data_IF_627273182235
#
_entry.id   IF_627273182235
#
_cell.length_a   1.000
_cell.length_b   1.000
_cell.length_c   1.000
_cell.angle_alpha   90.00
_cell.angle_beta   90.00
_cell.angle_gamma   90.00
#
_symmetry.space_group_name_H-M   'P 1'
#
loop_
_entity.id
_entity.type
_entity.pdbx_description
1 polymer ?
#
# COMPACT_ATOMS: atom_id res chain seq x y z
N UNK A 1 -7.51 3.62 -1.38
CA UNK A 1 -7.70 2.12 -1.28
C UNK A 1 -8.95 1.90 -1.71
N UNK A 2 -10.20 2.43 -0.88
CA UNK A 2 -11.45 1.12 -0.36
C UNK A 2 -11.72 0.72 -2.04
N UNK A 3 -11.95 2.04 -3.19
CA UNK A 3 -12.76 1.74 -4.38
C UNK A 3 -11.41 0.79 -5.03
N UNK A 4 -10.22 0.43 -4.88
CA UNK A 4 -9.07 -0.98 -5.32
C UNK A 4 -9.77 -1.85 -4.75
N UNK A 5 -9.88 -2.30 -3.64
CA UNK A 5 -10.56 -3.25 -3.09
C UNK A 5 -11.69 -3.65 -3.48
N UNK A 6 -12.13 -2.76 -3.62
CA UNK A 6 -13.81 -3.40 -3.99
C UNK A 6 -13.67 -3.86 -5.36
N UNK A 7 -12.80 -3.08 -6.27
CA UNK A 7 -12.50 -3.79 -7.97
C UNK A 7 -11.62 -5.12 -7.65
N UNK A 8 -10.88 -5.10 -6.85
CA UNK A 8 -9.83 -6.43 -6.58
C UNK A 8 -10.46 -7.45 -6.51
N UNK A 9 -11.17 -7.32 -5.11
CA UNK A 9 -12.81 -8.36 -4.44
C UNK A 9 -13.40 -9.15 -5.96
N UNK A 10 -13.94 -7.64 -6.48
CA UNK A 10 -14.78 -8.52 -7.25
C UNK A 10 -14.02 -8.86 -8.73
N UNK A 11 -12.99 -8.40 -9.07
CA UNK A 11 -12.31 -9.13 -10.10
C UNK A 11 -11.85 -10.62 -9.90
N UNK A 12 -11.33 -10.85 -8.61
CA UNK A 12 -11.05 -11.94 -8.62
C UNK A 12 -12.25 -12.98 -8.49
N UNK A 13 -13.34 -12.43 -7.66
CA UNK A 13 -14.48 -13.08 -7.40
C UNK A 13 -14.97 -13.41 -8.53
N UNK A 14 -14.98 -12.81 -9.87
CA UNK A 14 -16.02 -12.95 -10.71
C UNK A 14 -15.11 -14.02 -11.26
N UNK A 15 -13.59 -13.63 -11.46
CA UNK A 15 -12.52 -14.66 -12.37
C UNK A 15 -12.83 -16.22 -11.60
N UNK A 16 -12.80 -16.07 -10.27
CA UNK A 16 -13.49 -17.29 -9.64
C UNK A 16 -14.36 -18.36 -10.19
N UNK A 17 -15.77 -17.61 -9.88
CA UNK A 17 -17.17 -17.77 -10.41
C UNK A 17 -16.98 -18.42 -11.84
N UNK A 18 -16.62 -17.44 -12.67
CA UNK A 18 -16.89 -17.93 -14.01
C UNK A 18 -15.20 -19.02 -14.78
N UNK A 19 -14.65 -19.62 -13.56
CA UNK A 19 -13.51 -20.20 -13.66
C UNK A 19 -12.29 -19.44 -14.84
N UNK A 20 -12.33 -18.37 -15.34
CA UNK A 20 -11.45 -17.67 -15.70
C UNK A 20 -9.75 -16.78 -15.11
N UNK A 21 -10.23 -17.76 -13.89
CA UNK A 21 -8.73 -17.40 -13.56
C UNK A 21 -7.19 -17.35 -14.15
N UNK A 22 -6.70 -16.89 -14.62
CA UNK A 22 -5.12 -17.14 -15.38
C UNK A 22 -4.38 -17.80 -14.30
N UNK A 23 -3.09 -19.12 -15.01
CA UNK A 23 -2.31 -19.54 -14.70
C UNK A 23 -1.45 -18.40 -13.59
N UNK A 24 -0.95 -18.62 -12.44
CA UNK A 24 -0.38 -17.73 -11.75
C UNK A 24 -0.70 -16.35 -11.75
N UNK A 25 -1.45 -15.90 -11.36
CA UNK A 25 -2.36 -14.66 -11.34
C UNK A 25 -1.32 -13.90 -10.16
N UNK A 26 -1.19 -12.23 -10.11
CA UNK A 26 -0.38 -11.21 -9.68
C UNK A 26 -1.78 -9.83 -9.64
N UNK A 27 -1.74 -10.08 -8.22
CA UNK A 27 -1.99 -8.18 -8.05
C UNK A 27 -0.50 -7.85 -8.09
N UNK A 28 -0.78 -6.21 -8.12
CA UNK A 28 0.51 -5.39 -8.02
C UNK A 28 0.10 -4.04 -7.42
N UNK A 29 0.71 -3.51 -6.07
CA UNK A 29 0.54 -2.46 -5.65
C UNK A 29 1.77 -1.99 -5.33
N UNK A 30 1.87 -0.47 -4.87
CA UNK A 30 2.53 0.23 -4.33
C UNK A 30 2.46 -0.01 -2.47
N UNK A 31 3.86 0.07 -2.03
CA UNK A 31 4.33 -0.59 -1.27
C UNK A 31 3.46 0.88 0.17
N UNK A 32 3.00 1.75 -0.13
CA UNK A 32 2.34 2.48 0.31
C UNK A 32 0.29 2.54 0.50
N UNK A 33 0.13 1.53 -0.17
CA UNK A 33 -1.02 1.33 -0.95
C UNK A 33 -1.78 0.67 0.64
N UNK A 34 -2.03 -0.30 0.52
CA UNK A 34 -3.05 -1.09 1.79
C UNK A 34 -2.99 -2.72 1.77
N UNK A 35 -2.59 -3.33 3.16
CA UNK A 35 -2.47 -4.36 3.64
C UNK A 35 -3.78 -5.67 3.62
N UNK A 36 -4.77 -4.82 3.29
CA UNK A 36 -5.96 -5.53 2.75
C UNK A 36 -6.06 -6.34 1.41
N UNK A 37 -4.69 -5.87 0.43
CA UNK A 37 -4.65 -6.62 -0.35
C UNK A 37 -3.80 -7.77 -0.06
N UNK A 38 -3.17 -7.74 0.56
CA UNK A 38 -2.56 -9.18 0.69
C UNK A 38 -3.58 -10.53 1.65
N UNK A 39 -4.55 -9.63 2.26
CA UNK A 39 -5.37 -10.79 3.00
C UNK A 39 -6.52 -11.40 1.83
N UNK A 40 -6.98 -10.36 0.66
CA UNK A 40 -7.34 -10.44 -0.52
C UNK A 40 -7.11 -11.34 -1.48
N UNK A 41 -5.46 -11.25 -1.65
CA UNK A 41 -4.97 -12.04 -2.45
C UNK A 41 -4.45 -13.32 -1.96
N UNK A 42 -4.28 -13.84 -0.83
CA UNK A 42 -3.71 -14.85 0.46
C UNK A 42 -5.46 -15.75 0.11
N UNK A 43 -6.85 -15.03 0.00
CA UNK A 43 -8.17 -15.40 -0.17
C UNK A 43 -8.37 -16.45 -1.24
N UNK A 44 -7.50 -15.74 -2.25
CA UNK A 44 -7.66 -15.89 -3.54
C UNK A 44 -7.02 -16.84 -4.24
N UNK A 45 -5.41 -17.32 -3.57
CA UNK A 45 -4.62 -17.71 -3.96
C UNK A 45 -4.11 -17.27 -5.04
N UNK A 46 -3.38 -15.50 -4.89
CA UNK A 46 -3.26 -15.01 -5.79
C UNK A 46 -1.45 -14.09 -5.48
N UNK A 47 -0.80 -14.46 -5.90
CA UNK A 47 0.05 -13.32 -5.48
C UNK A 47 0.11 -11.63 -5.09
N UNK A 48 0.56 -11.14 -3.92
CA UNK A 48 0.84 -9.52 -4.53
C UNK A 48 2.07 -9.07 -4.15
N UNK A 49 2.22 -8.52 -5.70
CA UNK A 49 3.71 -7.96 -5.53
C UNK A 49 3.56 -6.37 -5.33
N UNK A 50 4.68 -6.28 -4.45
CA UNK A 50 4.87 -4.87 -3.82
C UNK A 50 5.77 -3.95 -4.70
N UNK A 51 5.91 -3.08 -5.05
CA UNK A 51 6.75 -2.07 -5.98
C UNK A 51 6.41 -0.96 -4.86
N UNK A 52 7.79 0.16 -5.04
CA UNK A 52 7.93 1.24 -5.06
C UNK A 52 6.84 2.25 -5.58
N UNK A 53 6.08 3.53 -5.27
CA UNK A 53 5.44 4.65 -5.68
C UNK A 53 5.52 4.79 -6.54
N UNK A 54 4.93 5.10 -7.70
CA UNK A 54 4.66 5.36 -8.92
C UNK A 54 4.09 4.16 -10.00
N UNK A 55 3.51 4.73 -10.83
CA UNK A 55 2.89 3.20 -11.51
C UNK A 55 3.73 2.48 -12.53
N UNK A 56 4.99 3.68 -13.12
CA UNK A 56 5.58 3.33 -13.98
C UNK A 56 6.61 2.07 -13.47
N UNK A 57 6.45 1.68 -12.24
CA UNK A 57 6.79 0.19 -11.16
C UNK A 57 5.93 -0.83 -11.57
N UNK A 58 4.25 -0.66 -11.52
CA UNK A 58 3.52 -1.56 -11.29
C UNK A 58 3.58 -1.47 -13.10
N UNK A 59 3.52 -0.63 -14.18
CA UNK A 59 3.97 -0.72 -16.02
C UNK A 59 5.43 -1.75 -16.10
N UNK A 60 6.44 -1.52 -15.15
CA UNK A 60 7.53 -2.36 -15.52
C UNK A 60 6.93 -3.50 -15.30
N UNK A 61 6.59 -3.99 -14.30
CA UNK A 61 6.31 -5.57 -13.88
C UNK A 61 5.36 -6.38 -14.61
N UNK A 62 4.34 -5.41 -15.37
CA UNK A 62 3.59 -6.07 -16.37
C UNK A 62 4.51 -5.92 -17.59
N UNK A 63 5.19 -5.52 -18.10
CA UNK A 63 6.07 -5.88 -19.02
C UNK A 63 7.23 -7.01 -18.75
N UNK A 64 8.03 -7.05 -17.74
CA UNK A 64 8.48 -8.07 -16.86
C UNK A 64 7.48 -9.59 -17.20
N UNK A 65 6.62 -9.84 -17.26
CA UNK A 65 5.38 -10.84 -17.25
C UNK A 65 5.06 -11.38 -18.13
N UNK A 66 4.79 -9.82 -19.21
CA UNK A 66 4.57 -10.53 -20.70
C UNK A 66 5.81 -10.76 -21.25
N UNK A 67 7.12 -10.39 -20.84
CA UNK A 67 8.43 -10.97 -21.69
C UNK A 67 8.53 -12.32 -21.43
N UNK A 68 8.43 -13.15 -19.65
CA UNK A 68 8.65 -14.22 -19.34
C UNK A 68 8.05 -15.06 -19.36
N UNK A 69 6.49 -14.44 -19.32
CA UNK A 69 5.41 -15.64 -19.88
C UNK A 69 5.07 -16.67 -17.78
N UNK A 70 5.96 -15.95 -17.02
CA UNK A 70 6.15 -16.33 -15.79
C UNK A 70 4.56 -16.23 -15.00
N UNK A 71 4.00 -15.16 -14.98
CA UNK A 71 2.86 -14.60 -14.35
C UNK A 71 1.79 -13.76 -14.87
N UNK A 72 0.69 -13.76 -14.27
CA UNK A 72 -0.27 -12.81 -15.21
C UNK A 72 -0.98 -12.15 -14.42
N UNK A 73 -0.26 -10.31 -14.92
CA UNK A 73 -1.14 -9.46 -14.43
C UNK A 73 -2.46 -9.36 -14.67
N UNK A 74 -3.36 -9.62 -13.28
CA UNK A 74 -4.84 -9.19 -13.29
C UNK A 74 -5.17 -8.16 -12.69
N UNK A 75 -4.67 -6.98 -11.96
CA UNK A 75 -4.84 -5.60 -11.48
C UNK A 75 -3.60 -5.22 -10.79
N UNK A 76 -3.63 -3.75 -10.99
CA UNK A 76 -2.62 -3.09 -10.19
C UNK A 76 -3.42 -1.58 -9.89
N UNK A 77 -2.35 -1.33 -8.50
CA UNK A 77 -3.41 0.00 -8.27
C UNK A 77 -2.21 0.87 -6.88
N UNK A 78 -2.41 2.48 -7.48
CA UNK A 78 -2.13 2.54 -6.16
C UNK A 78 -2.85 3.73 -5.18
N UNK A 79 -1.74 4.27 -3.72
CA UNK A 79 -2.42 4.79 -3.17
C UNK A 79 -3.55 6.17 -3.79
N UNK A 80 -3.21 6.70 -4.48
CA UNK A 80 -3.16 7.93 -4.99
C UNK A 80 -3.96 8.01 -6.17
N UNK A 81 -5.42 7.21 -6.36
CA UNK A 81 -6.35 7.37 -7.39
C UNK A 81 -5.98 6.51 -8.52
N UNK A 82 -4.98 5.69 -8.63
CA UNK A 82 -4.53 5.23 -10.08
C UNK A 82 -4.85 3.44 -10.07
N UNK A 83 -5.41 3.28 -11.33
CA UNK A 83 -5.81 1.97 -11.08
C UNK A 83 -5.29 1.07 -12.59
N UNK A 84 -5.45 0.03 -12.86
CA UNK A 84 -5.80 -0.16 -14.07
C UNK A 84 -5.98 -2.01 -14.28
N UNK A 85 -6.93 -2.00 -14.61
CA UNK A 85 -7.68 -3.45 -14.72
C UNK A 85 -7.47 -3.79 -15.68
N UNK A 86 -6.37 -4.42 -16.14
CA UNK A 86 -5.67 -4.94 -17.61
C UNK A 86 -4.28 -4.94 -17.83
N UNK A 87 -4.18 -5.24 -19.23
CA UNK A 87 -2.51 -5.44 -19.68
C UNK A 87 -2.80 -4.13 -21.06
N UNK A 88 -3.52 -3.73 -21.48
CA UNK A 88 -3.96 -3.03 -22.76
C UNK A 88 -3.32 -1.56 -22.45
N UNK A 89 -2.52 -1.19 -21.39
CA UNK A 89 -1.55 0.07 -20.85
C UNK A 89 -1.03 -0.19 -19.87
N UNK A 90 0.00 0.98 -19.79
CA UNK A 90 1.13 0.73 -19.09
C UNK A 90 1.27 1.84 -17.82
N UNK A 91 0.36 3.04 -17.65
CA UNK A 91 -0.26 3.60 -16.87
C UNK A 91 -1.80 3.22 -16.64
N UNK A 92 -1.87 3.80 -15.21
CA UNK A 92 -3.64 4.13 -15.06
C UNK A 92 -4.43 4.79 -15.46
N UNK A 93 -5.46 4.04 -15.87
CA UNK A 93 -6.58 4.51 -16.65
C UNK A 93 -8.03 4.92 -15.61
N UNK A 94 -8.09 6.23 -15.90
CA UNK A 94 -9.29 6.63 -15.01
C UNK A 94 -10.55 6.29 -15.94
N UNK A 95 -10.84 6.30 -16.62
CA UNK A 95 -12.14 5.84 -17.56
C UNK A 95 -12.36 4.29 -17.44
N UNK A 96 -11.25 3.49 -17.64
CA UNK A 96 -11.65 2.20 -17.37
C UNK A 96 -12.03 2.26 -15.80
N UNK A 97 -11.12 2.87 -14.64
CA UNK A 97 -11.68 2.43 -13.46
C UNK A 97 -12.70 3.28 -12.81
N UNK A 98 -13.39 4.20 -13.56
CA UNK A 98 -14.80 4.32 -13.63
C UNK A 98 -15.53 3.35 -14.05
N UNK A 99 -15.19 2.81 -15.07
CA UNK A 99 -16.31 1.87 -15.47
C UNK A 99 -16.31 0.70 -15.08
N UNK A 100 -15.66 0.31 -14.07
CA UNK A 100 -15.43 -0.89 -13.59
C UNK A 100 -15.81 -0.92 -11.86
N UNK A 101 -16.00 0.20 -11.09
CA UNK A 101 -16.43 0.96 -10.14
C UNK A 101 -17.76 0.70 -10.61
N UNK A 102 -18.36 1.26 -11.24
CA UNK A 102 -20.13 1.44 -12.07
C UNK A 102 -20.28 -0.27 -12.24
N UNK A 103 -19.34 -1.19 -12.72
CA UNK A 103 -19.95 -2.59 -12.82
C UNK A 103 -19.78 -3.62 -11.38
N UNK A 104 -18.79 -2.62 -10.28
CA UNK A 104 -18.82 -3.48 -8.97
C UNK A 104 -20.15 -3.10 -8.31
N UNK A 105 -20.95 -1.95 -8.44
CA UNK A 105 -21.77 -0.95 -8.08
C UNK A 105 -22.89 -1.28 -8.50
N UNK A 106 -23.09 -1.91 -9.58
CA UNK A 106 -24.64 -2.33 -10.30
C UNK A 106 -24.64 -4.07 -9.35
N UNK A 107 -23.14 -4.90 -9.58
CA UNK A 107 -22.69 -6.31 -8.93
C UNK A 107 -23.29 -6.10 -7.62
N UNK A 108 -22.81 -5.25 -6.64
CA UNK A 108 -23.96 -5.12 -5.17
C UNK A 108 -25.12 -4.73 -5.67
N UNK A 109 -25.49 -3.50 -6.06
CA UNK A 109 -26.88 -3.65 -6.42
C UNK A 109 -27.86 -4.73 -6.55
N UNK A 110 -27.22 -5.31 -7.74
CA UNK A 110 -28.24 -6.60 -7.87
C UNK A 110 -28.30 -7.38 -6.58
N UNK A 111 -27.96 -7.51 -5.73
CA UNK A 111 -27.92 -8.26 -4.17
C UNK A 111 -28.22 -7.46 -3.10
N UNK A 112 -29.02 -6.11 -3.39
CA UNK A 112 -29.87 -5.11 -2.64
C UNK A 112 -29.14 -4.64 -1.91
N UNK A 113 -27.36 -4.07 -1.90
CA UNK A 113 -26.37 -3.50 -1.44
C UNK A 113 -25.60 -2.44 -1.82
N UNK A 114 -25.31 -1.47 -1.01
CA UNK A 114 -24.64 -0.84 -1.90
C UNK A 114 -22.95 -0.87 -1.50
N UNK A 115 -22.33 0.19 -2.14
CA UNK A 115 -20.93 0.00 -2.60
C UNK A 115 -20.15 -0.16 -0.73
N UNK A 116 -20.50 0.93 0.02
CA UNK A 116 -20.65 0.59 1.20
C UNK A 116 -20.80 -0.54 2.05
N UNK A 117 -21.95 -1.40 1.57
CA UNK A 117 -22.31 -2.48 2.07
C UNK A 117 -21.33 -3.59 1.90
N UNK A 118 -20.88 -3.50 0.92
CA UNK A 118 -19.67 -4.44 -0.27
C UNK A 118 -17.97 -4.39 0.88
N UNK A 119 -18.10 -2.59 1.28
CA UNK A 119 -17.04 -2.66 1.86
C UNK A 119 -16.86 -2.78 3.16
N UNK A 120 -18.55 -2.89 3.72
CA UNK A 120 -18.23 -3.84 5.15
C UNK A 120 -18.48 -5.13 5.25
N UNK A 121 -19.14 -5.94 4.40
CA UNK A 121 -18.78 -7.42 3.91
C UNK A 121 -16.88 -7.41 3.87
N UNK A 122 -16.63 -7.06 3.48
CA UNK A 122 -14.69 -6.94 3.24
C UNK A 122 -14.38 -6.24 4.70
N UNK A 123 -14.85 -5.44 5.21
CA UNK A 123 -14.01 -5.34 6.55
C UNK A 123 -14.25 -6.18 7.71
N UNK A 124 -15.68 -7.02 7.54
CA UNK A 124 -15.90 -8.14 8.36
C UNK A 124 -14.76 -9.08 8.12
N UNK A 125 -14.71 -9.69 6.39
CA UNK A 125 -14.32 -11.21 6.11
C UNK A 125 -12.58 -10.96 6.65
N UNK A 126 -11.81 -9.91 6.50
CA UNK A 126 -10.54 -9.55 6.29
C UNK A 126 -10.08 -9.05 7.24
N UNK A 127 -10.84 -8.47 8.20
CA UNK A 127 -10.36 -6.95 9.05
C UNK A 127 -10.50 -5.60 8.70
N UNK A 128 -10.54 -5.01 9.65
CA UNK A 128 -10.92 -3.26 9.81
C UNK A 128 -9.60 -2.59 9.26
N UNK A 129 -8.94 -2.89 8.30
CA UNK A 129 -7.63 -1.84 7.47
C UNK A 129 -8.25 -0.57 7.41
N UNK A 130 -7.27 0.78 7.76
CA UNK A 130 -7.35 1.92 7.89
C UNK A 130 -5.83 2.53 7.27
N UNK A 131 -5.89 3.22 6.82
CA UNK A 131 -4.81 3.96 5.88
C UNK A 131 -4.99 5.62 5.93
N UNK A 132 -3.68 6.45 6.28
CA UNK A 132 -3.68 7.41 6.01
C UNK A 132 -2.68 8.34 5.62
N UNK A 133 -2.77 9.86 5.34
CA UNK A 133 -0.93 10.58 5.00
C UNK A 133 -1.58 11.65 6.16
N UNK A 134 0.15 11.74 6.49
CA UNK A 134 0.29 13.04 7.23
C UNK A 134 1.20 13.77 6.43
N UNK A 135 1.32 15.07 6.69
CA UNK A 135 2.27 15.74 5.94
C UNK A 135 3.39 16.75 6.97
N UNK A 136 4.15 16.73 6.89
CA UNK A 136 5.55 17.77 7.01
C UNK A 136 5.80 18.40 5.84
N UNK A 137 5.58 20.06 6.23
CA UNK A 137 5.87 20.72 5.13
C UNK A 137 6.82 21.45 5.58
N UNK A 138 8.13 21.86 5.33
CA UNK A 138 9.67 22.40 5.83
C UNK A 138 10.10 23.91 5.03
N UNK A 139 9.15 25.19 5.67
CA UNK A 139 9.44 26.24 5.08
C UNK A 139 10.81 26.61 4.84
N UNK A 140 10.85 27.67 3.80
CA UNK A 140 12.13 28.16 3.80
C UNK A 140 13.33 28.04 2.54
N UNK A 141 14.33 28.39 2.78
CA UNK A 141 15.33 27.93 1.53
C UNK A 141 16.15 26.55 2.16
N UNK A 142 15.94 26.64 3.22
CA UNK A 142 16.74 25.20 3.85
C UNK A 142 15.49 23.75 4.08
N UNK A 143 14.64 24.17 3.77
CA UNK A 143 13.56 23.09 3.92
C UNK A 143 14.53 21.67 3.35
N UNK A 144 15.01 21.91 2.16
CA UNK A 144 15.61 20.54 1.62
C UNK A 144 16.46 19.99 2.56
N UNK A 145 17.48 20.95 2.92
CA UNK A 145 18.62 20.37 3.75
C UNK A 145 18.25 19.93 5.12
N UNK A 146 17.01 20.33 5.67
CA UNK A 146 15.96 19.78 6.80
C UNK A 146 15.76 18.76 6.35
N UNK A 147 15.30 18.25 5.79
CA UNK A 147 14.46 17.42 5.17
C UNK A 147 15.57 15.98 5.12
N UNK A 148 16.88 16.21 4.61
CA UNK A 148 17.95 15.04 4.54
C UNK A 148 18.22 15.16 5.96
N UNK A 149 18.52 15.45 6.52
CA UNK A 149 18.83 15.66 7.99
C UNK A 149 17.55 15.17 8.69
N UNK A 150 16.36 14.82 8.67
CA UNK A 150 15.30 14.09 9.36
C UNK A 150 15.41 12.55 8.87
N UNK A 151 15.68 12.43 7.43
CA UNK A 151 16.05 11.15 6.59
C UNK A 151 17.40 10.45 7.06
N UNK A 152 18.49 11.72 7.96
CA UNK A 152 19.43 10.51 7.81
C UNK A 152 19.74 10.61 9.60
N UNK A 153 18.86 11.06 10.37
CA UNK A 153 19.08 10.63 11.45
C UNK A 153 18.17 9.82 11.97
N UNK A 154 16.55 9.37 11.03
CA UNK A 154 16.24 7.90 11.37
C UNK A 154 16.97 7.22 10.63
N UNK A 155 17.56 6.97 9.95
CA UNK A 155 18.02 6.26 9.20
C UNK A 155 19.53 5.86 10.21
N UNK A 156 20.01 6.49 11.30
CA UNK A 156 21.15 6.34 12.20
C UNK A 156 20.07 5.97 13.54
N UNK A 157 18.99 6.37 13.71
CA UNK A 157 18.55 5.88 14.93
C UNK A 157 17.17 5.55 14.73
N UNK A 158 16.69 4.46 14.70
CA UNK A 158 15.54 3.54 14.57
C UNK A 158 14.97 3.86 15.89
N UNK A 159 13.86 3.94 16.41
CA UNK A 159 12.50 4.19 16.82
C UNK A 159 12.63 2.68 18.07
N UNK A 160 12.32 2.24 18.95
CA UNK A 160 12.12 1.10 19.09
C UNK A 160 10.42 0.86 19.26
N UNK A 161 9.47 1.93 18.91
CA UNK A 161 8.15 2.09 19.20
C UNK A 161 7.76 3.34 18.47
N UNK A 162 6.83 3.48 17.56
CA UNK A 162 6.07 4.43 17.12
C UNK A 162 4.36 4.71 17.83
N UNK A 163 4.58 5.50 18.96
CA UNK A 163 2.69 5.42 19.19
C UNK A 163 2.81 4.28 20.33
N UNK A 164 2.23 3.50 20.40
CA UNK A 164 1.80 2.33 21.01
C UNK A 164 2.57 1.25 20.14
N UNK A 165 3.00 1.29 18.80
CA UNK A 165 3.60 -0.09 18.49
C UNK A 165 4.46 0.20 17.97
N UNK A 166 5.02 -1.59 18.60
CA UNK A 166 6.73 -1.49 18.79
C UNK A 166 6.87 -1.77 17.15
N UNK A 167 8.67 -1.32 17.43
CA UNK A 167 8.59 -1.66 15.40
C UNK A 167 9.57 -2.80 15.19
N UNK A 168 9.01 -3.76 14.29
CA UNK A 168 9.39 -4.63 14.03
C UNK A 168 10.50 -4.78 13.67
N UNK A 169 10.76 -4.32 12.09
CA UNK A 169 11.92 -4.09 11.06
C UNK A 169 11.90 -3.15 10.51
N UNK A 170 12.53 -2.28 9.78
CA UNK A 170 12.97 -1.53 9.26
C UNK A 170 13.38 -1.68 8.24
N UNK A 171 12.55 -1.52 6.48
CA UNK A 171 13.10 -1.70 5.41
C UNK A 171 13.87 -0.09 5.16
N UNK A 172 15.40 0.14 4.54
CA UNK A 172 15.81 1.17 4.11
C UNK A 172 15.83 0.77 2.65
N UNK A 173 15.18 1.67 1.39
CA UNK A 173 15.11 1.50 -0.13
C UNK A 173 16.40 1.84 -0.55
N UNK A 174 16.99 3.13 0.20
CA UNK A 174 18.21 3.50 -0.42
C UNK A 174 19.50 2.72 0.21
N UNK A 175 19.48 2.08 0.95
CA UNK A 175 20.74 1.05 0.91
C UNK A 175 20.25 -0.56 0.60
N UNK A 176 18.84 -0.53 0.24
CA UNK A 176 18.43 -2.01 -0.08
C UNK A 176 18.75 -2.71 1.18
N UNK A 177 18.26 -2.86 2.15
CA UNK A 177 18.13 -3.49 3.26
C UNK A 177 16.68 -3.68 3.65
N UNK A 178 16.86 -4.39 5.00
CA UNK A 178 15.94 -4.75 5.36
C UNK A 178 15.98 -5.34 6.49
N UNK A 179 15.77 -4.98 7.43
CA UNK A 179 16.80 -5.37 8.97
C UNK A 179 15.40 -5.53 10.35
N UNK A 180 15.64 -6.72 10.36
CA UNK A 180 14.42 -7.50 11.52
C UNK A 180 15.37 -6.84 12.88
N UNK A 181 14.64 -6.29 13.87
CA UNK A 181 15.37 -5.42 15.14
C UNK A 181 15.09 -6.53 16.49
N UNK A 182 14.38 -7.54 16.06
CA UNK A 182 14.55 -8.71 17.34
C UNK A 182 15.85 -9.87 16.87
N UNK A 183 15.52 -9.94 15.37
CA UNK A 183 16.41 -11.32 15.18
C UNK A 183 18.39 -10.22 14.82
N UNK A 184 18.52 -9.46 14.44
CA UNK A 184 19.19 -8.39 13.95
C UNK A 184 19.82 -8.75 12.55
N UNK A 185 18.77 -10.05 12.07
CA UNK A 185 18.82 -10.24 10.66
C UNK A 185 18.94 -9.04 9.37
N UNK A 186 19.77 -9.06 8.64
CA UNK A 186 19.56 -8.05 7.49
C UNK A 186 19.50 -8.66 5.89
N UNK A 187 18.48 -8.60 5.13
CA UNK A 187 18.32 -9.17 4.07
C UNK A 187 17.95 -7.84 3.17
N UNK A 188 17.95 -7.53 1.76
CA UNK A 188 17.75 -7.23 0.45
C UNK A 188 16.10 -7.11 0.68
N UNK A 189 15.72 -5.59 0.20
CA UNK A 189 14.64 -5.34 0.23
C UNK A 189 14.26 -5.78 -1.37
N UNK A 190 14.82 -6.16 -2.22
CA UNK A 190 14.74 -6.41 -3.63
C UNK A 190 14.11 -5.47 -4.59
N UNK A 191 13.90 -4.13 -4.38
CA UNK A 191 13.28 -3.08 -5.11
C UNK A 191 14.31 -2.23 -5.39
N UNK A 192 14.03 -0.86 -6.21
CA UNK A 192 14.96 -0.17 -6.20
C UNK A 192 16.18 0.92 -5.76
N UNK A 193 16.67 1.06 -5.66
CA UNK A 193 16.95 2.47 -4.58
C UNK A 193 16.05 3.74 -4.63
N UNK A 194 15.25 3.97 -3.35
CA UNK A 194 15.07 5.58 -3.16
C UNK A 194 15.24 5.58 -1.78
N UNK A 195 14.97 6.95 -1.76
CA UNK A 195 14.93 7.74 -0.67
C UNK A 195 13.65 7.78 0.44
N UNK A 196 13.25 5.97 0.72
CA UNK A 196 12.37 6.05 1.77
C UNK A 196 12.55 4.89 2.98
N UNK A 197 12.27 5.20 4.03
CA UNK A 197 12.36 4.26 5.11
C UNK A 197 10.62 3.83 5.14
N UNK A 198 10.74 2.49 5.52
CA UNK A 198 9.44 1.70 5.82
C UNK A 198 9.75 1.15 7.19
N UNK A 199 8.88 1.35 7.96
CA UNK A 199 8.85 0.61 9.25
C UNK A 199 7.53 -0.51 9.59
N UNK A 200 8.23 -1.12 9.71
CA UNK A 200 6.87 -2.76 10.20
C UNK A 200 6.91 -2.85 11.80
N UNK A 201 5.61 -2.57 11.42
CA UNK A 201 5.27 -2.32 13.39
C UNK A 201 4.49 -3.86 13.59
N UNK A 202 3.87 -3.69 15.24
CA UNK A 202 2.96 -4.54 15.37
C UNK A 202 1.97 -4.57 15.36
N UNK A 203 0.93 -5.93 15.71
CA UNK A 203 -0.35 -5.75 15.36
C UNK A 203 -0.83 -5.18 13.60
N UNK A 204 -0.17 -5.59 12.77
CA UNK A 204 -0.43 -5.15 11.07
C UNK A 204 -0.53 -3.89 11.19
N UNK A 205 0.47 -3.19 11.80
CA UNK A 205 0.49 -1.87 11.71
C UNK A 205 1.82 -1.43 10.68
N UNK A 206 1.64 -0.21 9.81
CA UNK A 206 3.22 -0.11 9.25
C UNK A 206 3.48 1.66 9.49
N UNK A 207 4.51 2.16 8.74
CA UNK A 207 4.68 3.58 8.66
C UNK A 207 5.79 3.59 7.59
N UNK A 208 5.14 4.44 6.55
CA UNK A 208 6.59 4.77 5.45
C UNK A 208 6.43 6.11 5.45
N UNK A 209 8.12 6.57 5.54
CA UNK A 209 8.42 7.87 5.06
C UNK A 209 9.29 8.33 3.83
N UNK A 210 8.34 9.28 3.43
CA UNK A 210 9.11 9.25 2.02
C UNK A 210 9.02 10.86 1.67
N UNK A 211 9.89 11.78 1.41
CA UNK A 211 10.32 12.96 1.22
C UNK A 211 9.71 13.15 -0.35
N UNK A 212 9.43 14.34 -0.28
CA UNK A 212 8.67 14.44 -1.88
C UNK A 212 9.83 15.12 -3.01
N UNK A 213 10.21 14.56 -4.23
CA UNK A 213 10.87 14.91 -5.04
C UNK A 213 10.60 16.39 -5.21
N UNK A 214 9.74 17.08 -5.46
CA UNK A 214 9.54 18.26 -5.62
C UNK A 214 9.23 19.25 -5.53
N UNK A 215 8.70 19.05 -4.21
CA UNK A 215 8.48 20.36 -2.93
C UNK A 215 9.12 19.70 -1.63
N UNK A 216 8.98 20.83 -0.46
CA UNK A 216 9.96 20.89 0.65
C UNK A 216 9.30 19.93 1.85
N UNK A 217 8.75 18.80 1.30
CA UNK A 217 7.31 18.47 2.14
C UNK A 217 8.13 16.34 2.48
N UNK A 218 7.91 16.26 3.90
CA UNK A 218 8.10 14.20 3.79
C UNK A 218 6.44 14.30 4.24
N UNK A 219 6.03 13.12 3.51
CA UNK A 219 5.22 12.06 3.62
C UNK A 219 5.19 11.18 4.72
N UNK A 220 4.21 10.96 5.33
CA UNK A 220 4.08 9.60 6.49
C UNK A 220 3.09 9.38 5.81
N UNK A 221 2.90 7.72 5.17
CA UNK A 221 1.77 6.90 4.91
C UNK A 221 1.92 6.19 6.38
N UNK A 222 0.84 6.26 6.77
CA UNK A 222 0.33 4.68 7.93
C UNK A 222 -0.84 3.90 7.49
N UNK A 223 -0.41 2.93 8.35
CA UNK A 223 -1.92 1.96 7.86
C UNK A 223 -1.80 0.94 9.26
N UNK A 224 -2.85 0.83 9.83
CA UNK A 224 -3.45 0.17 10.89
C UNK A 224 -4.55 -0.84 10.65
N UNK A 225 -4.25 -2.06 11.04
CA UNK A 225 -5.52 -3.17 11.27
C UNK A 225 -6.61 -2.97 12.55
N UNK A 226 -7.49 -2.78 12.69
CA UNK A 226 -8.05 -2.99 14.36
C UNK A 226 -9.32 -3.96 13.73
N UNK A 227 -10.45 -4.06 15.28
CA UNK A 227 -11.22 -5.12 15.19
C UNK A 227 -12.34 -4.50 14.98
N UNK A 228 -12.50 -3.43 14.71
CA UNK A 228 -13.81 -2.42 14.34
C UNK A 228 -13.27 -1.22 13.66
N UNK A 229 -14.05 -0.70 12.34
CA UNK A 229 -14.11 0.30 11.77
C UNK A 229 -13.50 1.37 13.06
N UNK A 230 -14.79 2.21 14.13
CA UNK A 230 -13.95 2.48 15.10
C UNK A 230 -12.77 3.21 15.53
N UNK A 231 -12.56 1.83 15.80
CA UNK A 231 -11.19 1.49 16.60
C UNK A 231 -9.98 1.73 15.77
N UNK A 232 -10.20 0.95 14.46
CA UNK A 232 -9.43 1.26 13.50
C UNK A 232 -8.96 2.51 13.37
N UNK A 233 -9.57 3.64 13.16
CA UNK A 233 -9.30 5.05 13.21
C UNK A 233 -8.95 5.77 13.82
N UNK A 234 -9.39 5.66 15.85
CA UNK A 234 -8.65 5.44 16.34
C UNK A 234 -6.99 5.51 16.13
N UNK A 235 -7.35 4.26 15.79
CA UNK A 235 -5.42 4.26 15.97
C UNK A 235 -4.88 4.33 14.78
N UNK A 236 -5.13 4.81 13.68
CA UNK A 236 -4.59 5.67 12.59
C UNK A 236 -4.71 7.12 13.15
N UNK A 237 -5.59 7.67 13.93
CA UNK A 237 -5.27 8.93 14.10
C UNK A 237 -4.54 9.49 14.99
N UNK A 238 -4.11 8.22 15.74
CA UNK A 238 -2.80 8.09 16.94
C UNK A 238 -1.89 7.77 16.35
N UNK A 239 -1.70 6.67 15.83
CA UNK A 239 -0.41 6.45 14.80
C UNK A 239 -0.26 7.85 14.16
N UNK A 240 -0.82 8.53 13.33
CA UNK A 240 -0.67 9.90 12.41
C UNK A 240 0.34 10.75 13.79
N UNK A 241 -0.87 10.90 14.71
CA UNK A 241 0.34 11.91 15.43
C UNK A 241 1.28 11.67 16.10
N UNK A 242 1.89 10.68 16.54
CA UNK A 242 3.08 10.08 17.36
C UNK A 242 3.85 9.61 16.10
N UNK A 243 3.65 9.84 14.73
CA UNK A 243 4.88 9.73 14.03
C UNK A 243 5.15 11.13 13.99
N UNK A 244 4.34 12.10 13.51
CA UNK A 244 4.54 13.48 13.16
C UNK A 244 5.62 13.87 14.58
N UNK A 245 5.02 13.63 15.53
CA UNK A 245 5.94 14.00 16.79
C UNK A 245 7.40 13.55 17.13
N UNK A 246 7.47 11.93 16.23
CA UNK A 246 8.44 11.19 16.74
C UNK A 246 9.96 12.44 15.36
N UNK A 247 9.15 12.71 14.36
CA UNK A 247 9.91 13.01 13.36
C UNK A 247 10.05 14.63 13.31
N UNK A 248 9.36 15.61 14.23
CA UNK A 248 9.86 17.18 14.34
C UNK A 248 11.43 17.10 15.03
#
# INVERSE_FOLDING_TARGET
>A
NMSAMLIAEYILGQKRANNTMPENPVLVESIVSTDMAKAIAKAYDVELVEVLTGFKYIGEQMLKYEKSGEKNYVFGFEESYGCLPGTYARDKDAPAAVCMLCEVAAFYKSQGKTLWDGMIDMYEKYGYYREGIATMTLKGIDGAAQIQQIMDRARQSTPAKLGAFDVLAVRDYKADTRKDLKTGEVTATGLPSSNVLYYELSDNAWCCVRPSGTEPKIKFYVGVKGDTLDGADQMLEELKAEVLKHFE
#
